data_IF_165641038062
#
_entry.id   IF_165641038062
#
_cell.length_a   1.000
_cell.length_b   1.000
_cell.length_c   1.000
_cell.angle_alpha   90.00
_cell.angle_beta   90.00
_cell.angle_gamma   90.00
#
_symmetry.space_group_name_H-M   'P 1'
#
loop_
_entity.id
_entity.type
_entity.pdbx_description
1 polymer ?
#
# COMPACT_ATOMS: atom_id res chain seq x y z
N UNK A 1 -18.76 -40.80 -20.98
CA UNK A 1 -16.99 -40.37 -20.58
C UNK A 1 -16.68 -38.89 -20.56
N UNK A 2 -16.10 -38.05 -19.12
CA UNK A 2 -15.61 -36.66 -19.50
C UNK A 2 -16.74 -36.49 -18.89
N UNK A 3 -16.86 -35.84 -17.63
CA UNK A 3 -17.62 -35.12 -16.55
C UNK A 3 -16.54 -33.24 -16.84
N UNK A 4 -17.90 -32.74 -17.24
CA UNK A 4 -17.25 -30.91 -17.13
C UNK A 4 -16.91 -31.10 -15.49
N UNK A 5 -15.46 -30.25 -15.81
CA UNK A 5 -15.24 -30.30 -14.01
C UNK A 5 -15.86 -28.79 -13.93
N UNK A 6 -16.78 -28.82 -12.98
CA UNK A 6 -17.80 -27.72 -12.34
C UNK A 6 -16.42 -27.12 -11.82
N UNK A 7 -16.01 -25.57 -12.51
CA UNK A 7 -15.04 -24.95 -12.71
C UNK A 7 -16.23 -23.60 -11.70
N UNK A 8 -17.75 -24.16 -10.72
CA UNK A 8 -18.45 -23.26 -10.10
C UNK A 8 -18.24 -23.80 -8.36
N UNK A 9 -17.16 -24.90 -8.07
CA UNK A 9 -17.41 -25.34 -6.87
C UNK A 9 -16.56 -24.21 -5.86
N UNK A 10 -17.03 -23.99 -5.09
CA UNK A 10 -16.61 -23.52 -3.92
C UNK A 10 -15.68 -21.99 -3.99
N UNK A 11 -15.50 -20.98 -4.13
CA UNK A 11 -14.83 -19.62 -4.12
C UNK A 11 -14.19 -19.86 -2.74
N UNK A 12 -12.94 -19.87 -2.14
CA UNK A 12 -12.39 -20.06 -0.77
C UNK A 12 -12.82 -19.01 0.15
N UNK A 13 -12.48 -18.96 1.67
CA UNK A 13 -13.25 -18.58 2.47
C UNK A 13 -11.94 -16.51 2.32
N UNK A 14 -11.37 -16.89 1.20
CA UNK A 14 -10.58 -16.14 0.77
C UNK A 14 -10.77 -15.06 -0.44
N UNK A 15 -12.03 -14.93 -0.47
CA UNK A 15 -12.37 -14.04 -1.93
C UNK A 15 -12.05 -12.31 -1.80
N UNK A 16 -11.19 -12.20 -3.18
CA UNK A 16 -10.28 -10.80 -2.53
C UNK A 16 -11.41 -9.82 -3.69
N UNK A 17 -11.84 -10.48 -4.89
CA UNK A 17 -12.06 -10.06 -5.78
C UNK A 17 -13.85 -9.33 -4.99
N UNK A 18 -14.70 -10.24 -4.30
CA UNK A 18 -15.46 -9.93 -3.71
C UNK A 18 -15.21 -8.26 -2.97
N UNK A 19 -14.25 -8.54 -2.22
CA UNK A 19 -14.22 -6.87 -1.77
C UNK A 19 -13.70 -5.69 -2.62
N UNK A 20 -12.76 -5.90 -3.60
CA UNK A 20 -12.59 -4.56 -4.39
C UNK A 20 -12.93 -3.49 -4.19
N UNK A 21 -14.30 -3.75 -4.27
CA UNK A 21 -15.21 -2.03 -4.39
C UNK A 21 -14.67 -1.49 -3.27
N UNK A 22 -14.81 -2.30 -1.89
CA UNK A 22 -14.59 -1.62 -0.74
C UNK A 22 -13.79 -0.86 -0.68
N UNK A 23 -12.57 -1.61 -0.95
CA UNK A 23 -11.09 -1.61 -0.61
C UNK A 23 -10.99 -0.04 -1.77
N UNK A 24 -11.27 -0.06 -2.81
CA UNK A 24 -11.15 1.28 -3.58
C UNK A 24 -11.94 2.28 -2.70
N UNK A 25 -13.38 2.23 -1.88
CA UNK A 25 -13.85 2.95 -1.53
C UNK A 25 -12.95 3.61 -0.38
N UNK A 26 -13.12 2.77 0.24
CA UNK A 26 -11.75 3.58 1.57
C UNK A 26 -10.53 3.92 1.18
N UNK A 27 -9.27 3.12 0.45
CA UNK A 27 -8.90 4.02 -0.61
C UNK A 27 -8.60 5.29 -0.47
N UNK A 28 -9.86 5.55 -1.92
CA UNK A 28 -10.18 6.95 -1.94
C UNK A 28 -10.53 7.93 -0.92
N UNK A 29 -11.24 7.45 0.34
CA UNK A 29 -11.26 8.44 1.48
C UNK A 29 -9.97 8.75 2.26
N UNK A 30 -9.33 7.85 2.19
CA UNK A 30 -7.72 7.92 2.59
C UNK A 30 -6.89 9.21 2.04
N UNK A 31 -6.50 8.80 0.55
CA UNK A 31 -5.83 9.34 -0.36
C UNK A 31 -6.61 10.79 -1.15
N UNK A 32 -7.79 11.03 -1.12
CA UNK A 32 -8.11 11.73 -1.87
C UNK A 32 -8.18 11.91 -3.30
N UNK A 33 -7.32 11.21 -3.63
CA UNK A 33 -7.12 11.01 -5.13
C UNK A 33 -7.28 9.38 -5.53
N UNK A 34 -7.70 9.31 -6.77
CA UNK A 34 -8.09 7.91 -7.25
C UNK A 34 -6.71 7.00 -8.35
N UNK A 35 -5.76 7.84 -8.53
CA UNK A 35 -4.65 6.95 -8.66
C UNK A 35 -3.84 6.68 -7.87
N UNK A 36 -3.54 6.81 -6.95
CA UNK A 36 -3.08 7.12 -5.31
C UNK A 36 -3.73 6.00 -4.22
N UNK A 37 -5.21 5.90 -4.75
CA UNK A 37 -6.02 4.58 -3.86
C UNK A 37 -5.87 3.19 -4.84
N UNK A 38 -5.84 3.59 -6.06
CA UNK A 38 -5.78 2.21 -6.60
C UNK A 38 -4.17 1.68 -6.57
N UNK A 39 -2.98 3.19 -6.44
CA UNK A 39 -2.11 1.99 -6.24
C UNK A 39 -1.87 1.56 -4.54
N UNK A 40 -2.49 2.09 -3.99
CA UNK A 40 -2.47 1.82 -2.27
C UNK A 40 -3.18 0.06 -1.99
N UNK A 41 -4.12 0.10 -2.68
CA UNK A 41 -4.91 -1.09 -3.01
C UNK A 41 -4.43 -2.25 -3.77
N UNK A 42 -3.51 -1.80 -4.74
CA UNK A 42 -2.44 -3.10 -5.45
C UNK A 42 -1.75 -3.52 -4.24
N UNK A 43 -0.37 -2.26 -3.62
CA UNK A 43 0.01 -2.80 -2.29
C UNK A 43 -0.22 -3.34 -1.33
N UNK A 44 -1.72 -3.05 -1.16
CA UNK A 44 -2.09 -4.20 -0.08
C UNK A 44 -2.32 -5.18 -0.51
N UNK A 45 -3.14 -5.61 -1.88
CA UNK A 45 -3.77 -6.93 -1.92
C UNK A 45 -2.17 -7.74 -2.40
N UNK A 46 -0.93 -6.89 -2.85
CA UNK A 46 0.12 -7.87 -2.33
C UNK A 46 0.88 -8.67 -1.60
N UNK A 47 0.42 -7.61 -0.27
CA UNK A 47 1.03 -7.61 1.30
C UNK A 47 0.07 -8.28 2.05
N UNK A 48 -1.59 -8.49 1.52
CA UNK A 48 -2.14 -9.38 1.73
C UNK A 48 -2.13 -10.79 1.30
N UNK A 49 -1.67 -10.97 -0.04
CA UNK A 49 -0.82 -12.25 -0.71
C UNK A 49 -0.09 -12.92 0.11
N UNK A 50 1.21 -12.26 0.39
CA UNK A 50 2.42 -12.91 1.38
C UNK A 50 1.90 -12.92 2.51
N UNK A 51 0.88 -12.41 3.01
CA UNK A 51 0.08 -12.46 4.80
C UNK A 51 -0.80 -13.41 4.81
N UNK A 52 -1.06 -14.34 3.63
CA UNK A 52 -2.80 -15.03 3.60
C UNK A 52 -2.89 -16.25 4.37
N UNK A 53 -1.48 -16.63 4.79
CA UNK A 53 -1.15 -18.05 5.81
C UNK A 53 -1.60 -17.47 7.51
N UNK A 54 -1.38 -16.24 7.58
CA UNK A 54 -1.90 -15.55 9.24
C UNK A 54 -3.48 -15.22 8.78
N UNK A 55 -4.22 -15.35 7.87
CA UNK A 55 -5.10 -15.37 8.23
C UNK A 55 -6.48 -16.28 8.74
N UNK A 56 -6.94 -15.75 9.73
CA UNK A 56 -7.54 -17.56 10.71
C UNK A 56 -8.92 -17.30 9.61
N UNK A 57 -8.94 -19.01 9.62
CA UNK A 57 -10.26 -19.24 9.19
C UNK A 57 -11.27 -19.32 10.14
N UNK A 58 -12.28 -18.47 9.29
CA UNK A 58 -13.68 -17.82 9.93
C UNK A 58 -13.05 -16.23 10.40
N UNK A 59 -12.60 -15.60 10.59
CA UNK A 59 -12.19 -14.01 10.75
C UNK A 59 -12.64 -13.52 9.43
N UNK A 60 -13.55 -12.41 9.76
CA UNK A 60 -14.01 -11.23 8.76
C UNK A 60 -12.95 -10.74 7.92
N UNK A 61 -12.90 -11.34 6.57
CA UNK A 61 -11.47 -10.87 5.34
C UNK A 61 -11.65 -9.60 5.13
N UNK A 62 -13.15 -8.93 5.11
CA UNK A 62 -13.11 -7.62 4.70
C UNK A 62 -12.67 -6.58 5.89
N UNK A 63 -12.28 -7.06 6.93
CA UNK A 63 -11.81 -6.07 7.73
C UNK A 63 -10.19 -6.33 8.31
N UNK A 64 -9.82 -7.84 7.87
CA UNK A 64 -8.71 -7.96 7.71
C UNK A 64 -7.75 -7.35 6.85
N UNK A 65 -8.43 -7.10 5.39
CA UNK A 65 -8.49 -6.35 3.91
C UNK A 65 -8.07 -5.11 4.36
N UNK A 66 -8.96 -4.69 4.96
CA UNK A 66 -8.80 -2.59 5.41
C UNK A 66 -7.90 -2.70 6.31
N UNK A 67 -7.79 -3.65 7.32
CA UNK A 67 -6.87 -3.19 8.38
C UNK A 67 -5.07 -3.10 7.61
N UNK A 68 -5.04 -3.96 6.23
CA UNK A 68 -3.78 -3.63 5.53
C UNK A 68 -3.65 -2.73 4.74
N UNK A 69 -5.17 -2.00 3.98
CA UNK A 69 -5.04 -0.97 3.57
C UNK A 69 -4.26 0.18 4.18
N UNK A 70 -4.93 0.26 5.79
CA UNK A 70 -5.50 1.39 6.31
C UNK A 70 -3.11 1.69 6.86
N UNK A 71 -2.75 -0.11 7.02
CA UNK A 71 -1.21 0.17 7.78
C UNK A 71 -0.26 0.63 6.31
N UNK A 72 -0.77 0.20 5.04
CA UNK A 72 -0.54 0.78 3.74
C UNK A 72 0.28 1.83 3.51
N UNK A 73 -1.20 2.62 4.13
CA UNK A 73 -0.99 4.16 4.11
C UNK A 73 -0.52 5.07 5.00
N UNK A 74 -0.52 4.30 6.11
CA UNK A 74 0.89 5.03 7.05
C UNK A 74 1.49 4.33 6.99
N UNK A 75 2.34 3.47 6.54
CA UNK A 75 3.48 3.12 6.10
C UNK A 75 4.00 4.35 4.93
N UNK A 76 3.10 4.55 4.00
CA UNK A 76 3.50 5.34 2.68
C UNK A 76 3.53 6.41 3.05
N UNK A 77 2.56 7.40 4.37
CA UNK A 77 2.77 8.79 5.50
C UNK A 77 4.17 8.99 5.80
N UNK A 78 4.24 7.64 6.50
CA UNK A 78 5.43 8.28 7.42
C UNK A 78 7.02 7.79 6.18
N UNK A 79 6.60 7.23 5.22
CA UNK A 79 8.02 7.11 4.16
C UNK A 79 8.39 8.48 3.73
N UNK A 80 6.70 9.06 3.16
CA UNK A 80 7.42 10.72 2.33
C UNK A 80 7.25 11.30 3.60
N UNK A 81 7.19 11.22 4.65
CA UNK A 81 7.30 12.71 5.68
C UNK A 81 9.63 12.45 5.88
N UNK A 82 9.69 10.84 6.00
CA UNK A 82 11.15 10.59 5.68
C UNK A 82 11.77 11.27 4.49
N UNK A 83 11.25 11.47 3.78
CA UNK A 83 12.15 11.33 2.27
C UNK A 83 11.87 13.05 2.20
N UNK A 84 11.23 13.95 2.28
CA UNK A 84 11.24 15.13 2.50
C UNK A 84 12.12 15.90 3.22
N UNK A 85 12.04 14.58 4.91
CA UNK A 85 12.81 15.41 5.87
C UNK A 85 14.58 15.25 5.25
N UNK A 86 15.09 13.78 4.33
CA UNK A 86 16.33 14.07 3.81
C UNK A 86 16.63 15.09 2.22
N UNK A 87 15.25 15.37 2.14
CA UNK A 87 15.98 16.79 0.86
C UNK A 87 15.50 17.58 1.11
N UNK A 88 15.03 18.33 1.89
CA UNK A 88 15.50 19.12 3.12
C UNK A 88 16.94 19.50 3.27
N UNK A 89 17.30 18.23 4.12
CA UNK A 89 18.74 18.08 5.14
C UNK A 89 19.74 18.22 3.92
N UNK A 90 19.22 17.56 2.36
CA UNK A 90 20.18 17.73 0.72
C UNK A 90 20.19 18.76 0.84
N UNK A 91 19.43 19.93 0.80
CA UNK A 91 19.26 21.15 0.48
C UNK A 91 20.38 22.06 0.98
N UNK A 92 20.10 21.99 2.60
CA UNK A 92 21.16 22.73 2.97
C UNK A 92 22.50 22.62 3.08
N UNK A 93 22.73 21.26 3.14
CA UNK A 93 24.61 20.82 2.29
C UNK A 93 24.42 21.26 1.42
N UNK A 94 23.85 21.10 0.67
CA UNK A 94 24.48 21.79 -1.06
C UNK A 94 23.85 23.18 -0.98
N UNK A 95 23.66 24.16 -0.57
CA UNK A 95 24.05 25.44 -0.30
C UNK A 95 25.03 26.07 0.85
N UNK A 96 25.09 24.86 1.52
CA UNK A 96 26.42 25.48 2.10
C UNK A 96 28.03 24.88 1.81
N UNK A 97 27.58 23.78 0.85
CA UNK A 97 28.67 23.96 -0.17
C UNK A 97 29.41 24.82 -1.14
N UNK A 98 28.13 25.72 -1.81
CA UNK A 98 28.35 26.36 -2.75
C UNK A 98 28.96 28.19 -2.02
N UNK A 99 28.27 28.14 -0.86
CA UNK A 99 28.97 29.36 -0.06
C UNK A 99 30.03 29.59 0.32
N UNK A 100 31.22 28.21 0.36
CA UNK A 100 32.26 27.91 1.24
C UNK A 100 33.22 28.85 0.37
N UNK A 101 33.75 29.98 0.73
CA UNK A 101 34.45 30.96 -0.17
C UNK A 101 35.73 30.17 -0.20
N UNK A 102 36.40 30.07 -1.25
CA UNK A 102 37.31 29.44 -2.37
C UNK A 102 38.49 30.54 -2.18
N UNK A 103 39.15 30.77 -1.41
CA UNK A 103 40.07 31.77 -0.78
C UNK A 103 40.56 31.69 -2.01
N UNK A 104 41.02 31.59 -3.21
CA UNK A 104 42.02 31.66 -3.87
C UNK A 104 43.05 32.53 -3.55
N UNK A 105 44.24 31.75 -3.17
CA UNK A 105 45.60 32.77 -2.81
C UNK A 105 46.30 33.70 -4.38
#
# INVERSE_FOLDING_TARGET
>A
MLRKRDMRGSMPRFNIIGQLGSLRRYARSLTRDSAEAEDLVHDALVRAYERRGTFRSGGNLRAWLLSIVHNAFIDGLRSRKSEAARVEQAGYLIDASVQAPQEHS
#
